data_IF_036807489120
#
_entry.id   IF_036807489120
#
_cell.length_a   1.000
_cell.length_b   1.000
_cell.length_c   1.000
_cell.angle_alpha   90.00
_cell.angle_beta   90.00
_cell.angle_gamma   90.00
#
_symmetry.space_group_name_H-M   'P 1'
#
loop_
_entity.id
_entity.type
_entity.pdbx_description
1 polymer ?
#
# COMPACT_ATOMS: atom_id res chain seq x y z
N UNK A 1 -1.06 -13.35 -8.60
CA UNK A 1 0.18 -12.08 -8.28
C UNK A 1 0.47 -11.04 -8.84
N UNK A 2 0.55 -9.83 -8.20
CA UNK A 2 0.89 -8.97 -8.65
C UNK A 2 1.77 -7.86 -7.96
N UNK A 3 3.50 -7.52 -8.67
CA UNK A 3 4.23 -6.89 -8.37
C UNK A 3 3.62 -5.37 -7.47
N UNK A 4 4.76 -5.30 -6.04
CA UNK A 4 4.67 -4.12 -5.84
C UNK A 4 6.21 -3.18 -5.34
N UNK A 5 5.89 -2.32 -4.91
CA UNK A 5 7.22 -1.62 -4.68
C UNK A 5 6.48 -1.17 -3.11
N UNK A 6 8.06 -1.10 -1.89
CA UNK A 6 7.34 -0.81 -0.53
C UNK A 6 8.85 -0.22 0.62
N UNK A 7 8.34 0.75 1.12
CA UNK A 7 9.27 0.56 2.18
C UNK A 7 8.75 0.42 3.33
N UNK A 8 9.72 0.56 4.63
CA UNK A 8 9.09 0.13 5.72
C UNK A 8 8.75 -1.11 5.60
N UNK A 9 9.57 -2.24 6.55
CA UNK A 9 9.61 -3.81 6.70
C UNK A 9 8.89 -3.75 7.77
N UNK A 10 8.19 -4.55 8.65
CA UNK A 10 7.75 -5.43 9.89
C UNK A 10 6.99 -5.67 9.92
N UNK A 11 7.82 -7.61 10.05
CA UNK A 11 6.50 -8.75 9.47
C UNK A 11 6.25 -8.92 8.15
N UNK A 12 5.60 -8.24 7.64
CA UNK A 12 5.43 -7.50 6.61
C UNK A 12 5.81 -6.22 5.81
N UNK A 13 5.40 -6.00 4.30
CA UNK A 13 5.51 -4.55 3.86
C UNK A 13 4.65 -3.82 4.61
N UNK A 14 4.84 -2.68 5.07
CA UNK A 14 4.44 -1.90 6.02
C UNK A 14 3.79 -0.28 4.99
N UNK A 15 4.80 0.11 3.64
CA UNK A 15 3.92 0.92 3.09
C UNK A 15 4.05 0.04 1.64
N UNK A 16 3.43 0.16 0.80
CA UNK A 16 3.11 -0.77 -0.31
C UNK A 16 2.86 0.21 -1.68
N UNK A 17 3.43 0.24 -2.76
CA UNK A 17 2.33 0.67 -3.71
C UNK A 17 2.51 -0.16 -4.86
N UNK A 18 1.21 -0.34 -5.25
CA UNK A 18 1.25 -1.45 -6.84
C UNK A 18 -0.17 -0.56 -7.97
N UNK A 19 0.26 -1.75 -9.13
CA UNK A 19 -0.88 -0.77 -9.91
C UNK A 19 -1.61 -1.88 -10.31
N UNK A 20 -2.87 -2.05 -10.34
CA UNK A 20 -3.86 -2.53 -10.34
C UNK A 20 -5.08 -2.06 -11.00
N UNK A 21 -5.43 -3.00 -11.80
CA UNK A 21 -6.80 -2.35 -12.40
C UNK A 21 -7.02 -1.09 -13.41
N UNK A 22 -5.65 -1.00 -13.56
CA UNK A 22 -5.28 0.29 -13.93
C UNK A 22 -5.02 1.57 -13.34
N UNK A 23 -5.24 1.42 -11.90
CA UNK A 23 -4.99 2.56 -11.09
C UNK A 23 -3.48 2.35 -9.80
N UNK A 24 -3.05 3.14 -9.52
CA UNK A 24 -2.34 3.28 -8.78
C UNK A 24 -2.52 3.44 -7.32
N UNK A 25 -1.81 2.82 -6.41
CA UNK A 25 -2.52 2.78 -5.16
C UNK A 25 -1.59 2.32 -3.91
N UNK A 26 -1.92 3.37 -3.06
CA UNK A 26 -0.86 2.98 -1.75
C UNK A 26 -1.56 2.12 -0.78
N UNK A 27 -0.62 1.16 0.00
CA UNK A 27 -1.11 0.63 1.04
C UNK A 27 -0.65 1.18 1.84
N UNK A 28 -0.86 1.64 3.19
CA UNK A 28 -0.27 1.93 4.34
C UNK A 28 -0.61 1.70 5.91
N UNK A 29 0.24 1.03 6.72
CA UNK A 29 0.07 0.25 7.39
C UNK A 29 1.38 0.56 8.31
N UNK A 30 1.83 2.29 8.60
CA UNK A 30 3.05 2.61 9.15
C UNK A 30 3.07 2.90 10.28
N UNK A 31 4.33 2.60 11.06
CA UNK A 31 4.16 2.76 12.43
C UNK A 31 3.57 3.73 13.42
N UNK A 32 2.96 3.56 14.32
CA UNK A 32 1.51 4.56 14.88
C UNK A 32 1.92 5.31 16.23
N UNK A 33 2.64 6.23 16.24
CA UNK A 33 2.82 6.76 17.45
C UNK A 33 1.55 6.67 19.07
N UNK A 34 0.44 6.72 18.04
CA UNK A 34 -0.72 6.67 19.02
C UNK A 34 -0.27 5.48 19.45
N UNK A 35 -0.70 4.06 18.85
CA UNK A 35 -0.83 2.50 19.78
C UNK A 35 0.55 2.53 20.19
N UNK A 36 1.54 3.48 19.82
CA UNK A 36 2.80 2.76 19.84
C UNK A 36 3.20 1.31 19.58
N UNK A 37 3.31 0.97 18.35
CA UNK A 37 2.65 0.07 17.38
C UNK A 37 2.50 0.08 15.88
N UNK A 38 2.72 -1.06 14.87
CA UNK A 38 1.86 -1.21 13.56
C UNK A 38 0.21 -1.78 13.59
N UNK A 39 -0.39 -0.81 13.04
CA UNK A 39 -1.75 -1.06 12.78
C UNK A 39 -1.83 -2.55 12.38
N UNK A 40 -3.17 -2.76 12.24
CA UNK A 40 -3.46 -4.12 11.96
C UNK A 40 -4.13 -4.11 10.63
N UNK A 41 -4.25 -3.21 10.04
CA UNK A 41 -4.92 -2.92 8.74
C UNK A 41 -4.29 -2.08 7.95
N UNK A 42 -4.64 -1.89 6.59
CA UNK A 42 -3.62 -0.85 5.62
C UNK A 42 -5.02 0.16 4.91
N UNK A 43 -4.47 1.17 5.32
CA UNK A 43 -5.09 2.25 5.10
C UNK A 43 -4.95 1.83 3.48
N UNK A 44 -5.96 2.41 2.27
CA UNK A 44 -6.26 2.24 0.80
C UNK A 44 -6.24 3.06 0.42
N UNK A 45 -5.28 3.84 -1.03
CA UNK A 45 -5.60 4.84 -1.10
C UNK A 45 -5.28 5.04 -2.93
N UNK A 46 -6.10 5.77 -3.74
CA UNK A 46 -5.73 5.78 -4.57
C UNK A 46 -4.29 7.38 -5.02
N UNK A 47 -3.24 7.14 -5.99
CA UNK A 47 -2.60 7.62 -6.23
C UNK A 47 -2.69 8.57 -7.59
N UNK A 48 -2.44 9.75 -7.39
CA UNK A 48 -2.35 10.47 -8.61
C UNK A 48 -1.15 9.93 -9.58
N UNK A 49 -1.51 9.42 -11.18
CA UNK A 49 -0.55 9.00 -11.81
C UNK A 49 0.86 10.18 -11.81
N UNK A 50 0.74 11.14 -11.33
CA UNK A 50 2.06 12.01 -11.30
C UNK A 50 2.75 11.65 -10.68
N UNK A 51 2.16 10.89 -9.83
CA UNK A 51 3.29 10.65 -8.52
C UNK A 51 3.95 9.10 -8.58
N UNK A 52 3.58 8.37 -10.07
CA UNK A 52 4.45 7.47 -10.66
C UNK A 52 6.04 7.84 -10.36
N UNK A 53 6.63 9.19 -10.68
CA UNK A 53 7.87 8.97 -10.83
C UNK A 53 8.63 8.93 -9.95
N UNK A 54 7.86 10.03 -8.86
CA UNK A 54 8.57 10.04 -7.38
C UNK A 54 8.82 8.52 -6.84
N UNK A 55 7.68 7.51 -6.73
CA UNK A 55 8.03 6.38 -6.32
C UNK A 55 9.30 5.88 -6.42
N UNK A 56 9.79 5.66 -8.21
CA UNK A 56 10.97 5.73 -8.52
C UNK A 56 11.90 6.11 -7.59
N UNK A 57 12.03 7.66 -7.16
CA UNK A 57 12.85 7.86 -6.03
C UNK A 57 12.84 7.21 -5.01
N UNK A 58 14.38 7.28 -4.26
CA UNK A 58 14.36 6.64 -2.99
C UNK A 58 13.56 6.63 -1.56
N UNK A 59 12.97 8.35 -1.51
CA UNK A 59 12.03 8.42 -0.38
C UNK A 59 10.37 8.46 -0.74
N UNK A 60 9.86 8.08 -0.06
CA UNK A 60 8.37 8.57 0.04
C UNK A 60 7.62 9.70 1.16
N UNK A 61 8.59 10.10 1.35
CA UNK A 61 8.24 11.43 2.40
C UNK A 61 7.23 11.86 1.75
N UNK A 62 7.67 12.61 0.47
CA UNK A 62 6.21 13.39 -0.20
C UNK A 62 5.06 12.91 -0.58
N UNK A 63 4.39 11.28 -0.04
CA UNK A 63 3.11 10.86 0.13
C UNK A 63 2.35 11.75 1.13
N UNK A 64 2.92 11.97 1.99
CA UNK A 64 2.42 13.01 3.08
C UNK A 64 1.97 14.39 2.34
N UNK A 65 2.30 14.69 1.45
CA UNK A 65 2.32 16.30 0.57
C UNK A 65 1.32 15.61 -0.57
N UNK A 66 1.15 14.90 -1.00
CA UNK A 66 0.32 14.07 -1.85
C UNK A 66 -1.13 14.36 -1.90
N UNK A 67 -2.25 14.45 -2.35
CA UNK A 67 -3.37 14.52 -2.74
C UNK A 67 -4.11 12.89 -2.74
N UNK A 68 -4.16 12.47 -1.03
CA UNK A 68 -4.26 11.10 -1.54
C UNK A 68 -5.90 11.00 -1.10
N UNK A 69 -6.42 9.76 -1.99
CA UNK A 69 -7.98 9.62 -2.09
C UNK A 69 -8.30 8.37 -1.45
N UNK A 70 -8.72 8.63 -0.09
CA UNK A 70 -8.67 7.57 0.49
C UNK A 70 -10.04 6.29 0.13
N UNK A 71 -9.62 4.91 -0.31
CA UNK A 71 -10.98 4.18 -1.01
C UNK A 71 -11.59 2.92 0.01
N UNK A 72 -10.42 2.93 1.31
CA UNK A 72 -11.14 2.16 2.65
C UNK A 72 -9.78 1.71 2.80
N UNK A 73 -10.33 0.92 3.72
CA UNK A 73 -9.15 -0.12 4.80
C UNK A 73 -9.77 -1.82 4.72
N UNK A 74 -8.19 -2.36 4.80
CA UNK A 74 -8.48 -4.05 4.35
C UNK A 74 -7.47 -4.41 5.40
N UNK A 75 -7.68 -5.73 6.40
CA UNK A 75 -7.48 -6.04 7.50
C UNK A 75 -5.33 -6.70 6.72
N UNK A 76 -4.28 -6.28 7.54
CA UNK A 76 -3.06 -7.18 7.26
C UNK A 76 -3.07 -8.21 6.95
N UNK A 77 -3.70 -9.40 8.04
CA UNK A 77 -3.49 -10.85 7.64
C UNK A 77 -4.76 -11.31 6.66
N UNK A 78 -5.21 -10.25 5.75
CA UNK A 78 -6.18 -11.30 4.43
C UNK A 78 -5.42 -10.59 3.35
N UNK A 79 -4.28 -10.00 3.38
CA UNK A 79 -3.43 -9.97 2.34
C UNK A 79 -2.55 -10.94 2.28
N UNK A 80 -2.50 -11.74 0.77
CA UNK A 80 -1.12 -12.89 0.74
C UNK A 80 -0.48 -12.08 -0.13
N UNK A 81 0.77 -12.59 0.53
CA UNK A 81 1.82 -12.16 -0.35
C UNK A 81 2.30 -13.40 -0.66
N UNK A 82 3.50 -13.00 -1.64
CA UNK A 82 4.89 -14.12 -1.85
C UNK A 82 5.57 -14.36 -1.26
N UNK A 83 5.37 -15.65 -0.52
CA UNK A 83 6.65 -16.02 0.54
C UNK A 83 7.63 -16.36 0.40
N UNK A 84 8.02 -16.52 -1.03
CA UNK A 84 9.62 -16.40 -1.43
C UNK A 84 10.03 -14.91 -1.18
N UNK A 85 9.49 -14.30 -1.85
CA UNK A 85 10.02 -12.62 -2.77
C UNK A 85 9.52 -11.51 -1.27
N UNK A 86 7.98 -11.71 -0.78
CA UNK A 86 7.21 -10.60 -0.35
C UNK A 86 7.37 -9.53 -1.47
N UNK A 87 7.52 -9.53 -2.62
CA UNK A 87 7.62 -8.55 -3.77
C UNK A 87 6.35 -8.77 -4.52
N UNK A 88 5.25 -9.58 -4.52
CA UNK A 88 3.87 -9.61 -5.20
C UNK A 88 2.89 -9.58 -3.80
N UNK A 89 1.90 -9.74 -4.22
CA UNK A 89 0.60 -10.14 -3.56
C UNK A 89 -0.37 -10.32 -4.42
N UNK A 90 -1.65 -11.04 -3.70
CA UNK A 90 -2.59 -11.55 -4.24
C UNK A 90 -3.53 -9.92 -4.36
N UNK A 91 -4.19 -9.22 -5.23
CA UNK A 91 -4.63 -7.92 -5.34
C UNK A 91 -6.43 -7.89 -5.04
N UNK A 92 -6.91 -9.55 -5.50
CA UNK A 92 -8.15 -9.90 -4.88
C UNK A 92 -8.91 -8.98 -3.97
N UNK A 93 -8.35 -9.15 -2.59
CA UNK A 93 -8.93 -8.31 -1.41
C UNK A 93 -9.44 -6.47 -1.88
N UNK A 94 -8.54 -6.03 -2.90
CA UNK A 94 -9.10 -4.72 -3.04
C UNK A 94 -10.45 -4.73 -3.82
N UNK A 95 -10.57 -5.50 -4.69
CA UNK A 95 -12.06 -5.26 -5.89
C UNK A 95 -12.81 -4.87 -5.09
N UNK A 96 -13.70 -5.20 -3.75
CA UNK A 96 -14.81 -4.36 -3.03
C UNK A 96 -14.67 -3.17 -2.99
N UNK A 97 -13.36 -2.66 -2.43
CA UNK A 97 -12.85 -1.24 -2.40
C UNK A 97 -12.56 -0.27 -3.94
N UNK A 98 -12.89 -1.11 -5.42
CA UNK A 98 -12.59 -0.58 -5.89
C UNK A 98 -14.03 -0.50 -7.30
N UNK A 99 -15.02 -1.22 -6.52
CA UNK A 99 -16.04 -1.69 -7.61
C UNK A 99 -17.08 -0.92 -6.63
N UNK A 100 -16.71 0.38 -5.75
CA UNK A 100 -17.73 0.67 -5.06
C UNK A 100 -18.31 2.17 -6.05
#
# INVERSE_FOLDING_TARGET
MVPFRYVEFYDVPRVIALRYRGKLLLLQSGFSDTLDDYPNAYSVYELPESTEPLLAAASWRFLEQTALTSIGEIPVSAVKFDSTKRKAMDPSILDPLLDR
#
